data_IF_465145193221
#
_entry.id   IF_465145193221
#
_cell.length_a   1.000
_cell.length_b   1.000
_cell.length_c   1.000
_cell.angle_alpha   90.00
_cell.angle_beta   90.00
_cell.angle_gamma   90.00
#
_symmetry.space_group_name_H-M   'P 1'
#
loop_
_entity.id
_entity.type
_entity.pdbx_description
1 polymer ?
#
# COMPACT_ATOMS: atom_id res chain seq x y z
N UNK A 1 18.58 5.49 -10.43
CA UNK A 1 18.50 4.52 -9.73
C UNK A 1 19.15 4.46 -7.93
N UNK A 2 20.33 4.79 -7.91
CA UNK A 2 21.13 5.17 -6.74
C UNK A 2 20.33 5.57 -5.70
N UNK A 3 19.48 7.24 -6.23
CA UNK A 3 18.63 8.07 -5.48
C UNK A 3 17.79 7.34 -4.82
N UNK A 4 17.04 6.10 -5.16
CA UNK A 4 15.95 5.72 -5.25
C UNK A 4 16.14 4.66 -4.32
N UNK A 5 17.42 3.78 -4.51
CA UNK A 5 17.43 3.01 -3.86
C UNK A 5 18.05 3.44 -2.22
N UNK A 6 18.63 4.40 -1.94
CA UNK A 6 19.04 5.10 -0.99
C UNK A 6 18.16 5.74 -0.23
N UNK A 7 17.21 6.47 -0.93
CA UNK A 7 15.91 6.92 0.14
C UNK A 7 14.90 5.94 -0.35
N UNK A 8 14.68 5.23 -0.60
CA UNK A 8 14.07 4.02 -0.26
C UNK A 8 14.58 2.69 1.14
N UNK A 9 15.41 2.59 1.15
CA UNK A 9 16.82 1.94 2.70
C UNK A 9 16.36 2.99 3.51
N UNK A 10 16.05 4.69 3.46
CA UNK A 10 16.39 6.16 4.69
C UNK A 10 14.51 5.64 4.83
N UNK A 11 13.74 5.39 4.13
CA UNK A 11 12.36 5.49 4.01
C UNK A 11 11.66 4.19 5.12
N UNK A 12 12.71 2.76 4.96
CA UNK A 12 12.37 1.44 5.20
C UNK A 12 12.91 2.05 7.43
N UNK A 13 14.08 2.49 7.22
CA UNK A 13 14.11 2.59 8.35
C UNK A 13 13.85 3.54 8.99
N UNK A 14 13.18 4.68 8.45
CA UNK A 14 12.52 5.89 9.10
C UNK A 14 11.08 5.26 9.97
N UNK A 15 10.50 4.52 9.22
CA UNK A 15 8.83 4.10 9.04
C UNK A 15 9.39 2.85 10.30
N UNK A 16 10.23 1.90 9.57
CA UNK A 16 10.50 1.15 10.96
C UNK A 16 10.73 1.91 12.15
N UNK A 17 11.61 2.81 12.55
CA UNK A 17 11.85 3.78 13.96
C UNK A 17 10.27 4.18 14.48
N UNK A 18 9.75 4.72 13.61
CA UNK A 18 8.44 5.14 13.84
C UNK A 18 7.26 4.27 14.51
N UNK A 19 7.15 3.22 13.57
CA UNK A 19 6.97 1.53 14.20
C UNK A 19 7.19 1.36 15.57
N UNK A 20 8.29 1.09 16.09
CA UNK A 20 9.10 0.45 17.41
C UNK A 20 7.83 2.00 18.10
N UNK A 21 8.74 2.97 17.94
CA UNK A 21 8.38 4.32 19.09
C UNK A 21 6.49 4.08 19.35
N UNK A 22 5.92 4.23 18.08
CA UNK A 22 4.33 4.60 18.99
C UNK A 22 3.84 2.80 19.00
N UNK A 23 4.41 1.63 19.04
CA UNK A 23 4.10 0.28 19.23
C UNK A 23 3.08 0.22 20.42
N UNK A 24 2.70 1.33 21.34
CA UNK A 24 2.11 1.25 22.74
C UNK A 24 0.51 1.03 22.05
N UNK A 25 -0.08 1.41 21.02
CA UNK A 25 -1.13 1.21 20.30
C UNK A 25 -1.61 1.20 18.75
N UNK A 26 -1.79 0.33 18.15
CA UNK A 26 -1.33 -0.32 16.96
C UNK A 26 -2.62 0.37 15.91
N UNK A 27 -3.78 1.16 16.58
CA UNK A 27 -4.10 2.57 15.97
C UNK A 27 -4.03 3.61 16.01
N UNK A 28 -2.99 3.78 16.96
CA UNK A 28 -2.35 5.45 16.52
C UNK A 28 -0.73 4.89 15.96
N UNK A 29 0.12 4.33 15.82
CA UNK A 29 0.47 4.17 15.09
C UNK A 29 0.57 4.29 13.90
N UNK A 30 -0.67 2.96 13.46
CA UNK A 30 -1.34 2.59 12.03
C UNK A 30 -1.94 4.55 11.51
N UNK A 31 -2.31 5.36 12.44
CA UNK A 31 -3.34 5.93 12.22
C UNK A 31 -2.02 7.55 11.84
N UNK A 32 -0.88 7.28 12.44
CA UNK A 32 0.41 8.34 12.42
C UNK A 32 1.31 7.72 10.61
N UNK A 33 1.20 6.83 11.13
CA UNK A 33 1.94 5.89 9.56
C UNK A 33 1.64 6.60 7.93
N UNK A 34 -0.23 5.69 8.05
CA UNK A 34 -0.68 6.27 6.79
C UNK A 34 -1.12 7.57 7.16
N UNK A 35 -1.52 8.48 7.59
CA UNK A 35 -1.51 9.88 7.90
C UNK A 35 -0.55 10.37 7.35
N UNK A 36 0.73 10.01 7.82
CA UNK A 36 2.27 10.56 6.86
C UNK A 36 2.14 10.20 5.86
N UNK A 37 2.08 9.09 5.46
CA UNK A 37 1.83 8.71 4.06
C UNK A 37 1.18 9.72 3.05
N UNK A 38 -0.24 9.61 3.45
CA UNK A 38 -1.17 10.41 2.74
C UNK A 38 -0.63 11.76 2.71
N UNK A 39 -0.04 13.06 3.90
CA UNK A 39 0.14 14.03 3.88
C UNK A 39 1.45 14.09 2.80
N UNK A 40 2.30 13.13 2.93
CA UNK A 40 3.45 13.36 2.22
C UNK A 40 3.41 12.79 0.33
N UNK A 41 2.37 12.05 0.06
CA UNK A 41 1.65 11.57 -0.95
C UNK A 41 0.98 13.14 -1.51
N UNK A 42 0.09 13.53 -0.90
CA UNK A 42 -0.74 14.51 -1.19
C UNK A 42 0.17 15.79 -1.54
N UNK A 43 1.22 16.26 -0.52
CA UNK A 43 2.64 17.10 -1.25
C UNK A 43 2.72 16.78 -2.59
N UNK A 44 3.50 15.73 -2.64
CA UNK A 44 4.33 15.67 -3.79
C UNK A 44 3.27 15.62 -5.28
N UNK A 45 2.24 14.79 -4.82
CA UNK A 45 1.36 15.02 -6.01
C UNK A 45 0.67 16.58 -6.45
N UNK A 46 0.81 17.36 -5.49
CA UNK A 46 0.48 18.67 -5.91
C UNK A 46 1.86 19.50 -6.67
N UNK A 47 3.15 19.45 -5.91
CA UNK A 47 4.17 19.75 -6.42
C UNK A 47 4.60 19.46 -7.76
N UNK A 48 4.26 18.32 -8.40
CA UNK A 48 3.96 17.59 -9.17
C UNK A 48 3.04 18.14 -10.28
N UNK A 49 1.81 18.19 -9.97
CA UNK A 49 0.85 18.93 -10.58
C UNK A 49 0.84 20.23 -10.85
N UNK A 50 1.34 21.08 -10.13
CA UNK A 50 1.57 22.50 -9.84
C UNK A 50 3.18 22.83 -10.87
N UNK A 51 3.94 21.80 -11.56
CA UNK A 51 4.80 22.28 -12.28
C UNK A 51 6.20 22.80 -11.17
N UNK A 52 6.30 22.67 -9.63
CA UNK A 52 7.15 23.02 -8.86
C UNK A 52 8.50 21.65 -8.83
N UNK A 53 7.61 20.39 -8.98
CA UNK A 53 8.88 19.27 -9.18
C UNK A 53 8.46 19.00 -10.30
N UNK A 54 9.08 19.67 -11.77
CA UNK A 54 8.70 19.00 -12.76
C UNK A 54 9.46 17.94 -13.27
N UNK A 55 8.86 16.99 -14.12
CA UNK A 55 9.40 15.96 -14.51
C UNK A 55 10.47 15.58 -15.44
N UNK A 56 10.54 16.78 -16.18
CA UNK A 56 11.75 16.91 -17.29
C UNK A 56 12.75 16.94 -17.23
N UNK A 57 12.72 17.82 -15.79
CA UNK A 57 14.33 17.93 -15.33
C UNK A 57 14.93 17.54 -14.48
N UNK A 58 16.20 17.86 -13.57
CA UNK A 58 16.61 17.28 -12.35
C UNK A 58 15.48 17.60 -11.69
N UNK A 59 14.94 17.83 -11.06
CA UNK A 59 14.26 18.12 -10.05
C UNK A 59 12.98 16.90 -9.54
N UNK A 60 12.96 15.89 -10.75
CA UNK A 60 12.63 14.81 -10.88
C UNK A 60 13.56 13.68 -9.57
N UNK A 61 14.57 13.75 -9.63
CA UNK A 61 15.56 12.91 -8.70
C UNK A 61 14.58 13.19 -7.40
N UNK A 62 13.96 14.92 -6.52
CA UNK A 62 13.45 15.26 -5.43
C UNK A 62 12.20 14.14 -5.84
N UNK A 63 11.75 14.42 -7.07
CA UNK A 63 10.34 13.72 -6.98
C UNK A 63 10.10 11.91 -6.35
N UNK A 64 11.79 11.26 -7.36
CA UNK A 64 12.19 10.26 -6.55
C UNK A 64 12.29 9.84 -5.62
N UNK A 65 13.18 10.66 -4.85
CA UNK A 65 13.60 10.51 -3.90
C UNK A 65 12.28 10.52 -2.47
N UNK A 66 11.63 11.32 -3.07
CA UNK A 66 10.29 11.47 -1.96
C UNK A 66 9.27 10.24 -2.18
N UNK A 67 9.44 9.59 -3.31
CA UNK A 67 8.10 8.79 -3.32
C UNK A 67 8.57 7.38 -3.05
N UNK A 68 10.10 7.20 -2.97
CA UNK A 68 11.17 5.95 -2.40
C UNK A 68 11.10 5.84 -1.03
N UNK A 69 11.11 7.22 -0.33
CA UNK A 69 11.21 7.41 1.19
C UNK A 69 9.66 6.83 1.68
N UNK A 70 8.63 7.58 1.03
CA UNK A 70 7.28 7.33 1.57
C UNK A 70 6.71 5.61 0.54
N UNK A 71 7.17 4.86 -0.48
CA UNK A 71 7.05 3.59 -0.10
C UNK A 71 8.05 2.82 0.40
N UNK A 72 9.36 3.51 0.70
CA UNK A 72 10.06 2.37 1.79
C UNK A 72 9.18 2.35 3.58
N UNK A 73 8.61 2.98 3.71
CA UNK A 73 8.22 3.64 4.95
C UNK A 73 6.78 2.36 4.77
N UNK A 74 6.49 2.42 3.83
CA UNK A 74 5.17 1.96 3.55
C UNK A 74 4.99 0.13 3.45
N UNK A 75 6.57 -0.23 3.02
CA UNK A 75 6.80 -1.56 2.64
C UNK A 75 7.49 -2.10 4.56
N UNK A 76 7.82 -1.30 5.45
CA UNK A 76 8.47 -1.68 6.55
C UNK A 76 7.14 -1.69 7.62
N UNK A 77 5.92 -0.84 7.12
CA UNK A 77 4.76 -0.69 8.34
C UNK A 77 3.93 -1.95 7.47
N UNK A 78 3.83 -2.17 6.53
CA UNK A 78 3.10 -3.42 6.05
C UNK A 78 3.64 -4.77 6.60
N UNK A 79 5.05 -4.89 6.48
CA UNK A 79 5.82 -6.10 7.35
C UNK A 79 5.29 -6.16 8.59
N UNK A 80 5.47 -4.97 9.45
CA UNK A 80 5.17 -4.94 10.53
C UNK A 80 3.56 -5.44 10.58
N UNK A 81 2.76 -5.70 10.05
CA UNK A 81 1.49 -6.28 10.07
C UNK A 81 1.30 -7.58 10.00
N UNK A 82 2.71 -8.31 9.99
CA UNK A 82 2.34 -10.02 10.02
C UNK A 82 2.26 -10.27 8.35
N UNK A 83 1.87 -9.41 7.80
CA UNK A 83 1.88 -9.90 5.75
C UNK A 83 2.76 -10.11 5.20
N UNK A 84 3.40 -11.75 5.73
CA UNK A 84 4.45 -12.03 5.49
C UNK A 84 4.52 -12.80 3.66
N UNK A 85 3.50 -12.55 3.09
CA UNK A 85 3.56 -12.22 1.40
C UNK A 85 3.47 -10.87 0.44
N UNK A 86 3.71 -9.71 1.33
CA UNK A 86 3.82 -8.71 0.13
C UNK A 86 5.10 -8.94 -0.88
N UNK A 87 4.29 -9.37 -1.34
CA UNK A 87 4.62 -8.00 -3.04
C UNK A 87 4.64 -9.79 -3.86
N UNK A 88 5.13 -10.48 -4.17
CA UNK A 88 4.56 -11.51 -5.30
C UNK A 88 4.01 -12.31 -4.87
N UNK A 89 3.86 -13.39 -3.42
CA UNK A 89 3.40 -14.69 -3.20
C UNK A 89 1.97 -14.37 -3.08
N UNK A 90 1.31 -12.92 -2.61
CA UNK A 90 -0.27 -12.76 -2.44
C UNK A 90 -0.54 -13.38 -3.51
N UNK A 91 -0.30 -12.80 -4.81
CA UNK A 91 -1.25 -12.74 -6.34
C UNK A 91 -0.91 -14.26 -6.45
N UNK A 92 0.04 -14.78 -6.70
CA UNK A 92 0.59 -16.18 -7.24
C UNK A 92 0.08 -17.33 -5.97
N UNK A 93 -0.52 -17.19 -4.59
CA UNK A 93 -0.87 -17.55 -3.81
C UNK A 93 -2.87 -17.80 -4.29
N UNK A 94 -2.84 -16.35 -4.63
CA UNK A 94 -4.75 -16.10 -5.11
C UNK A 94 -4.36 -16.94 -6.36
N UNK A 95 -4.11 -16.93 -7.03
CA UNK A 95 -3.92 -17.64 -8.68
C UNK A 95 -4.08 -19.06 -8.46
N UNK A 96 -2.94 -19.62 -7.61
CA UNK A 96 -2.74 -21.42 -7.13
C UNK A 96 -4.08 -21.56 -6.39
N UNK A 97 -4.71 -20.78 -5.43
CA UNK A 97 -5.56 -20.62 -4.71
C UNK A 97 -7.02 -21.23 -5.51
N UNK A 98 -6.92 -20.07 -6.27
CA UNK A 98 -7.99 -20.18 -7.86
C UNK A 98 -8.18 -21.56 -8.24
N UNK A 99 -6.85 -22.58 -8.64
CA UNK A 99 -7.06 -23.48 -9.39
C UNK A 99 -7.28 -24.54 -8.19
N UNK A 100 -6.39 -25.01 -7.26
CA UNK A 100 -6.70 -25.91 -5.89
C UNK A 100 -8.18 -25.32 -5.49
N UNK A 101 -8.69 -25.13 -5.43
CA UNK A 101 -9.86 -25.14 -4.80
C UNK A 101 -10.97 -24.94 -5.56
N UNK A 102 -10.59 -24.85 -6.72
CA UNK A 102 -11.57 -25.09 -8.12
C UNK A 102 -12.29 -25.73 -8.07
N UNK A 103 -13.93 -26.04 -8.70
CA UNK A 103 -14.50 -27.76 -8.72
C UNK A 103 -13.99 -28.43 -9.68
N UNK A 104 -13.47 -28.20 -10.35
CA UNK A 104 -12.29 -28.31 -11.54
C UNK A 104 -11.43 -29.57 -11.24
N UNK A 105 -10.88 -29.40 -10.28
CA UNK A 105 -9.68 -30.05 -8.93
C UNK A 105 -10.38 -30.49 -8.11
N UNK A 106 -11.96 -30.55 -8.13
CA UNK A 106 -12.19 -31.28 -6.51
C UNK A 106 -12.43 -30.70 -5.36
N UNK A 107 -11.84 -29.37 -5.57
CA UNK A 107 -12.02 -28.57 -4.71
C UNK A 107 -13.53 -28.19 -4.38
N UNK A 108 -13.60 -27.10 -3.23
CA UNK A 108 -15.03 -26.81 -2.88
C UNK A 108 -15.75 -25.50 -3.04
N UNK A 109 -14.93 -24.81 -3.98
CA UNK A 109 -15.26 -23.93 -5.24
C UNK A 109 -15.34 -22.20 -4.02
N UNK A 110 -15.15 -22.41 -2.88
CA UNK A 110 -15.48 -21.80 -1.74
C UNK A 110 -14.74 -20.22 -2.43
N UNK A 111 -15.02 -19.28 -1.90
CA UNK A 111 -14.62 -17.77 -2.56
C UNK A 111 -13.72 -17.61 -4.22
N UNK A 112 -13.83 -18.68 -4.59
CA UNK A 112 -12.67 -18.95 -6.26
C UNK A 112 -13.74 -16.79 -6.81
N UNK A 113 -15.14 -16.66 -6.67
CA UNK A 113 -15.72 -15.40 -7.17
C UNK A 113 -14.66 -14.48 -6.85
N UNK A 114 -14.52 -14.35 -5.65
CA UNK A 114 -14.01 -13.58 -4.86
C UNK A 114 -12.37 -13.42 -5.51
N UNK A 115 -11.65 -14.39 -5.08
CA UNK A 115 -10.11 -14.52 -5.74
C UNK A 115 -9.99 -13.88 -7.01
N UNK A 116 -11.00 -14.68 -7.77
CA UNK A 116 -10.83 -13.59 -9.86
C UNK A 116 -11.40 -12.56 -9.48
N UNK A 117 -12.04 -11.62 -8.52
CA UNK A 117 -12.56 -10.48 -8.59
C UNK A 117 -11.40 -9.72 -7.80
N UNK A 118 -10.30 -10.10 -7.30
CA UNK A 118 -9.21 -9.54 -6.35
C UNK A 118 -8.19 -9.42 -7.80
N UNK A 119 -8.06 -10.47 -8.74
CA UNK A 119 -6.98 -11.07 -9.69
C UNK A 119 -7.29 -9.68 -10.94
N UNK A 120 -8.82 -9.68 -11.35
CA UNK A 120 -9.16 -8.82 -11.92
C UNK A 120 -9.32 -7.55 -11.73
N UNK A 121 -9.46 -7.00 -10.53
CA UNK A 121 -9.18 -5.52 -9.89
C UNK A 121 -8.22 -5.26 -9.75
N UNK A 122 -7.17 -6.04 -9.44
CA UNK A 122 -5.41 -5.40 -9.77
C UNK A 122 -5.24 -5.18 -11.19
N UNK A 123 -5.58 -5.89 -12.02
CA UNK A 123 -5.36 -6.09 -13.55
C UNK A 123 -5.80 -4.65 -13.75
N UNK A 124 -7.22 -4.58 -13.38
CA UNK A 124 -7.67 -3.07 -14.17
C UNK A 124 -6.83 -1.91 -13.40
N UNK A 125 -6.35 -1.78 -12.43
CA UNK A 125 -5.71 -0.98 -11.66
C UNK A 125 -4.48 -0.74 -12.19
N UNK A 126 -3.55 -1.87 -13.02
CA UNK A 126 -2.04 -1.91 -13.32
C UNK A 126 -2.94 -0.92 -15.20
N UNK A 127 -3.84 -1.08 -15.55
CA UNK A 127 -4.15 -0.61 -16.43
C UNK A 127 -4.83 0.20 -16.83
N UNK A 128 -5.21 0.63 -15.73
CA UNK A 128 -5.70 2.63 -15.49
C UNK A 128 -4.45 3.13 -15.15
N UNK A 129 -3.02 2.96 -14.27
CA UNK A 129 -2.43 3.63 -13.84
C UNK A 129 -1.38 3.15 -14.98
N UNK A 130 -1.15 2.45 -16.18
CA UNK A 130 -0.02 2.26 -17.14
C UNK A 130 -1.04 3.48 -17.91
N UNK A 131 -2.22 3.59 -18.31
CA UNK A 131 -2.57 4.42 -19.19
C UNK A 131 -2.37 6.05 -18.59
N UNK A 132 -2.94 6.47 -17.39
CA UNK A 132 -2.62 7.86 -16.65
C UNK A 132 -1.16 8.13 -16.98
N UNK A 133 -0.21 7.38 -16.59
CA UNK A 133 0.90 7.72 -15.99
C UNK A 133 1.89 8.03 -18.05
N UNK A 134 1.11 7.87 -19.04
CA UNK A 134 1.52 8.45 -20.25
C UNK A 134 1.23 9.84 -20.09
N UNK A 135 -0.04 10.16 -19.83
CA UNK A 135 -0.53 11.71 -19.69
C UNK A 135 0.37 12.59 -19.00
N UNK A 136 0.03 12.25 -17.65
CA UNK A 136 0.65 13.19 -16.62
C UNK A 136 0.84 12.01 -14.83
N UNK A 137 2.24 12.29 -14.01
CA UNK A 137 2.57 11.14 -13.10
C UNK A 137 1.40 11.78 -11.82
N UNK A 138 1.52 13.25 -11.67
CA UNK A 138 0.47 13.90 -10.50
C UNK A 138 -0.79 13.29 -9.80
N UNK A 139 -1.42 13.17 -11.07
CA UNK A 139 -2.61 12.44 -10.99
C UNK A 139 -2.73 10.93 -10.45
N UNK A 140 -1.60 9.81 -11.00
CA UNK A 140 -1.72 8.65 -10.27
C UNK A 140 -1.12 9.03 -8.68
N UNK A 141 -0.20 9.97 -8.37
CA UNK A 141 0.05 9.96 -7.45
C UNK A 141 -1.26 10.55 -6.25
N UNK A 142 -1.54 11.31 -6.59
CA UNK A 142 -2.99 12.16 -5.85
C UNK A 142 -3.82 10.71 -5.73
N UNK A 143 -4.48 9.56 -7.05
CA UNK A 143 -5.48 8.77 -6.55
C UNK A 143 -4.41 7.38 -5.93
N UNK A 144 -2.72 7.36 -5.25
CA UNK A 144 -2.56 6.46 -4.54
C UNK A 144 -2.87 7.29 -2.78
N UNK A 145 -2.46 8.54 -3.09
CA UNK A 145 -2.90 9.42 -1.39
C UNK A 145 -4.47 9.29 -1.39
N UNK A 146 -5.19 9.21 -2.22
CA UNK A 146 -6.88 9.07 -1.81
C UNK A 146 -6.82 7.19 -1.35
N UNK A 147 -6.26 6.10 -2.36
CA UNK A 147 -6.42 5.33 -1.53
C UNK A 147 -5.98 4.90 -0.24
N UNK A 148 -4.78 5.39 0.26
CA UNK A 148 -4.21 5.43 1.55
C UNK A 148 -5.28 6.35 2.55
N UNK A 149 -5.44 7.04 2.18
CA UNK A 149 -6.62 8.00 2.91
C UNK A 149 -8.08 7.48 3.14
N UNK A 150 -8.55 6.16 1.97
CA UNK A 150 -9.66 5.35 2.14
C UNK A 150 -9.45 4.23 3.15
N UNK A 151 -7.85 3.47 3.40
CA UNK A 151 -7.73 2.60 3.93
C UNK A 151 -8.24 3.21 5.52
N UNK A 152 -6.64 4.37 5.22
CA UNK A 152 -6.56 5.36 6.93
C UNK A 152 -8.01 5.77 7.35
N UNK A 153 -8.70 5.83 7.00
CA UNK A 153 -10.79 5.75 7.54
C UNK A 153 -11.03 4.93 7.64
N UNK A 154 -11.26 3.48 7.11
CA UNK A 154 -11.86 2.47 7.39
C UNK A 154 -10.47 1.88 8.83
N UNK A 155 -9.52 1.94 8.83
CA UNK A 155 -8.73 1.45 10.08
C UNK A 155 -9.25 2.30 11.41
N UNK A 156 -9.41 3.57 11.19
CA UNK A 156 -9.50 4.62 11.83
C UNK A 156 -11.01 4.26 12.67
N UNK A 157 -12.42 4.11 11.76
CA UNK A 157 -13.74 3.73 11.82
C UNK A 157 -14.14 2.33 12.24
N UNK A 158 -13.17 1.45 11.78
CA UNK A 158 -12.84 0.06 12.15
C UNK A 158 -13.95 -0.53 13.45
N UNK A 159 -15.13 -1.26 13.47
CA UNK A 159 -15.20 -2.17 14.82
C UNK A 159 -14.29 -2.12 15.66
N UNK A 160 -14.40 -2.22 16.84
CA UNK A 160 -13.45 -2.82 17.79
C UNK A 160 -13.62 -4.22 17.53
N UNK A 161 -12.60 -4.97 18.26
CA UNK A 161 -12.81 -6.47 18.31
C UNK A 161 -13.79 -6.79 19.37
N UNK A 162 -14.45 -7.67 19.39
CA UNK A 162 -15.71 -8.04 20.55
C UNK A 162 -14.78 -9.23 21.39
N UNK A 163 -14.27 -8.97 22.72
CA UNK A 163 -13.64 -9.49 23.39
C UNK A 163 -14.03 -11.09 23.40
N UNK A 164 -13.69 -12.34 22.35
CA UNK A 164 -13.98 -13.87 22.69
C UNK A 164 -14.74 -14.05 24.04
N UNK A 165 -15.58 -14.64 24.39
CA UNK A 165 -16.31 -14.79 25.48
C UNK A 165 -15.47 -15.91 26.21
N UNK A 166 -15.21 -16.26 27.53
CA UNK A 166 -14.12 -17.66 28.13
C UNK A 166 -15.11 -18.45 27.45
N UNK A 167 -14.18 -19.65 27.16
CA UNK A 167 -14.72 -20.29 27.08
C UNK A 167 -15.22 -21.02 28.22
N UNK A 168 -16.77 -21.83 28.65
CA UNK A 168 -16.94 -22.02 29.60
C UNK A 168 -16.13 -23.84 29.74
N UNK A 169 -15.27 -23.78 30.70
CA UNK A 169 -14.86 -25.48 30.87
C UNK A 169 -16.08 -26.35 31.92
#
# INVERSE_FOLDING_TARGET
AVVAFVSFLFGTVLGGRFARHLDYEVRVWLTAALGTEVVLMTALAVAAGTGVLDYHDNRKLILIAGLAVVFGAQNAAARQFGIQELSTTVLTSTIVGIGVDSRLAGGTGQREKLRFGVVLTMCAGAVVGATMSRFTVAPVIGLAALTIAASLAIFRHGPRPVPSAPAEN
#
